data_IF_263020112333
#
_entry.id   IF_263020112333
#
_cell.length_a   1.000
_cell.length_b   1.000
_cell.length_c   1.000
_cell.angle_alpha   90.00
_cell.angle_beta   90.00
_cell.angle_gamma   90.00
#
_symmetry.space_group_name_H-M   'P 1'
#
loop_
_entity.id
_entity.type
_entity.pdbx_description
1 polymer ?
#
# COMPACT_ATOMS: atom_id res chain seq x y z
N UNK A 1 -16.64 -1.10 15.59
CA UNK A 1 -15.56 -2.48 15.09
C UNK A 1 -15.78 -2.67 13.21
N UNK A 2 -17.33 -2.63 13.11
CA UNK A 2 -17.58 -3.26 11.40
C UNK A 2 -17.87 -2.52 10.69
N UNK A 3 -16.94 -1.15 10.63
CA UNK A 3 -17.24 -0.28 10.22
C UNK A 3 -16.00 -0.16 9.13
N UNK A 4 -15.93 -0.63 7.70
CA UNK A 4 -14.31 -0.24 7.09
C UNK A 4 -14.00 1.37 6.67
N UNK A 5 -12.88 1.74 6.27
CA UNK A 5 -12.58 2.83 6.13
C UNK A 5 -11.48 2.73 4.95
N UNK A 6 -11.24 3.80 4.62
CA UNK A 6 -10.57 3.70 3.29
C UNK A 6 -9.18 3.95 3.74
N UNK A 7 -8.00 3.25 3.83
CA UNK A 7 -6.73 2.89 3.51
C UNK A 7 -5.61 4.24 2.81
N UNK A 8 -6.43 4.38 1.45
CA UNK A 8 -5.70 5.31 0.82
C UNK A 8 -5.67 6.62 1.91
N UNK A 9 -6.57 6.73 2.96
CA UNK A 9 -7.00 8.73 3.42
C UNK A 9 -5.65 8.12 4.27
N UNK A 10 -5.63 7.48 5.23
CA UNK A 10 -4.11 7.18 6.21
C UNK A 10 -2.57 7.64 5.84
N UNK A 11 -2.72 6.64 4.12
CA UNK A 11 -1.27 6.74 3.78
C UNK A 11 -1.56 8.55 3.20
N UNK A 12 -2.66 8.84 2.48
CA UNK A 12 -1.83 10.27 1.98
C UNK A 12 -1.86 11.18 3.14
N UNK A 13 -2.50 11.16 4.47
CA UNK A 13 -2.25 11.98 5.73
C UNK A 13 -0.77 11.54 5.81
N UNK A 14 0.08 10.54 5.36
CA UNK A 14 1.21 10.19 6.29
C UNK A 14 2.38 10.34 5.01
N UNK A 15 2.19 10.46 4.14
CA UNK A 15 2.74 11.13 2.72
C UNK A 15 3.44 12.81 2.68
N UNK A 16 4.61 12.94 2.82
CA UNK A 16 4.89 14.29 1.69
C UNK A 16 3.58 14.70 0.90
N UNK A 17 3.32 15.76 1.29
CA UNK A 17 2.21 16.87 0.36
C UNK A 17 1.10 15.99 -0.05
N UNK A 18 0.85 15.03 0.59
CA UNK A 18 -0.38 14.05 -0.06
C UNK A 18 -0.23 13.15 -1.17
N UNK A 19 1.64 13.16 -1.73
CA UNK A 19 1.53 12.80 -3.26
C UNK A 19 1.99 11.45 -3.06
N UNK A 20 0.50 10.26 -3.33
CA UNK A 20 1.24 9.21 -3.04
C UNK A 20 0.39 8.27 -5.07
N UNK A 21 1.33 7.54 -5.40
CA UNK A 21 1.65 7.40 -6.99
C UNK A 21 1.44 5.33 -6.30
N UNK A 22 -0.14 5.23 -6.72
CA UNK A 22 -0.53 4.03 -6.56
C UNK A 22 -0.01 3.00 -7.83
N UNK A 23 0.67 1.78 -7.54
CA UNK A 23 0.90 0.71 -8.53
C UNK A 23 -0.29 -0.24 -8.64
N UNK A 24 -0.90 -0.76 -9.88
CA UNK A 24 -1.62 -1.76 -9.99
C UNK A 24 -3.14 -1.33 -9.32
N UNK A 25 -3.64 -0.02 -8.86
CA UNK A 25 -4.84 0.32 -8.39
C UNK A 25 -6.44 -0.73 -9.00
N UNK A 26 -6.42 -0.75 -10.12
CA UNK A 26 -7.61 -1.64 -10.57
C UNK A 26 -7.14 -3.27 -10.54
N UNK A 27 -6.06 -3.86 -9.95
CA UNK A 27 -5.95 -4.89 -9.60
C UNK A 27 -5.59 -5.54 -7.86
N UNK A 28 -6.19 -6.76 -7.65
CA UNK A 28 -6.59 -6.96 -6.13
C UNK A 28 -6.31 -6.04 -5.26
N UNK A 29 -7.63 -5.16 -5.26
CA UNK A 29 -7.95 -4.00 -4.33
C UNK A 29 -8.20 -3.96 -3.20
N UNK A 30 -8.18 -5.23 -2.52
CA UNK A 30 -7.94 -5.40 -0.73
C UNK A 30 -6.72 -5.04 -0.66
N UNK A 31 -5.62 -5.02 -1.25
CA UNK A 31 -4.48 -4.39 -1.05
C UNK A 31 -4.17 -3.67 -1.78
N UNK A 32 -3.06 -2.26 -1.18
CA UNK A 32 -2.92 -1.51 -1.71
C UNK A 32 -1.43 -1.30 -1.62
N UNK A 33 -0.84 -1.10 -3.02
CA UNK A 33 0.70 -0.96 -3.25
C UNK A 33 0.99 0.46 -3.85
N UNK A 34 2.03 0.94 -3.38
CA UNK A 34 2.73 2.32 -3.97
C UNK A 34 3.93 3.01 -3.50
N UNK A 35 3.93 4.25 -4.47
CA UNK A 35 5.49 4.67 -3.96
C UNK A 35 4.79 6.03 -3.50
N UNK A 36 5.32 6.85 -2.24
CA UNK A 36 5.28 8.12 -1.72
C UNK A 36 6.47 8.72 -1.42
N UNK A 37 6.76 9.65 -0.38
CA UNK A 37 7.94 10.29 0.38
C UNK A 37 7.61 10.31 1.64
N UNK A 38 8.94 10.51 1.72
CA UNK A 38 8.63 11.08 3.77
C UNK A 38 10.61 11.56 3.69
N UNK A 39 9.98 12.47 4.73
CA UNK A 39 11.33 13.50 4.23
C UNK A 39 11.65 13.80 2.86
N UNK A 40 11.62 13.98 1.76
CA UNK A 40 11.99 14.21 0.47
C UNK A 40 12.45 12.57 0.59
N UNK A 41 12.04 11.38 0.92
CA UNK A 41 13.13 10.21 0.26
C UNK A 41 11.86 9.27 -0.21
N UNK A 42 11.93 8.30 -1.14
CA UNK A 42 11.31 7.51 -1.52
C UNK A 42 10.80 6.37 -0.60
N UNK A 43 9.70 5.96 -0.56
CA UNK A 43 9.25 4.77 0.37
C UNK A 43 8.22 3.97 -0.01
N UNK A 44 8.38 2.81 0.05
CA UNK A 44 7.24 1.83 -0.62
C UNK A 44 6.15 1.55 0.10
N UNK A 45 4.70 2.07 -0.16
CA UNK A 45 3.97 1.50 0.77
C UNK A 45 2.96 -0.17 0.45
N UNK A 46 2.59 -0.97 1.45
CA UNK A 46 1.77 -2.00 1.44
C UNK A 46 0.91 -1.80 2.61
N UNK A 47 -0.46 -1.82 2.23
CA UNK A 47 -1.56 -2.02 3.06
C UNK A 47 -2.47 -2.56 2.93
N UNK A 48 -3.54 -3.29 3.86
CA UNK A 48 -4.66 -3.77 3.39
C UNK A 48 -5.80 -2.63 3.54
N UNK A 49 -6.81 -3.30 2.45
CA UNK A 49 -7.76 -2.03 2.32
C UNK A 49 -9.00 -2.53 2.73
N UNK A 50 -9.45 -2.50 4.00
CA UNK A 50 -10.76 -3.05 4.85
C UNK A 50 -11.99 -2.55 3.88
N UNK A 51 -12.29 -1.72 3.22
CA UNK A 51 -13.31 -1.40 2.23
C UNK A 51 -13.66 -2.80 1.03
N UNK A 52 -12.57 -3.41 0.66
CA UNK A 52 -12.10 -4.62 -0.12
C UNK A 52 -12.16 -6.14 0.17
N UNK A 53 -13.33 -7.13 0.45
CA UNK A 53 -13.27 -8.26 0.73
C UNK A 53 -12.63 -8.48 2.30
N UNK A 54 -12.74 -6.85 2.86
CA UNK A 54 -12.39 -6.98 4.42
C UNK A 54 -10.72 -7.22 4.51
N UNK A 55 -10.39 -6.42 3.45
CA UNK A 55 -8.42 -6.59 3.87
C UNK A 55 -7.95 -7.47 3.32
N UNK A 56 -8.29 -8.90 3.36
CA UNK A 56 -7.75 -10.28 3.21
C UNK A 56 -7.04 -10.64 2.15
N UNK A 57 -6.19 -11.39 3.04
CA UNK A 57 -5.40 -11.25 1.69
C UNK A 57 -6.03 -13.17 0.56
N UNK A 58 -5.90 -13.37 -0.18
CA UNK A 58 -5.67 -13.70 -1.30
C UNK A 58 -4.83 -13.81 -1.86
N UNK A 59 -4.76 -14.80 -2.96
CA UNK A 59 -3.35 -15.31 -4.05
C UNK A 59 -3.21 -14.45 -4.82
N UNK A 60 -4.07 -13.30 -5.43
CA UNK A 60 -3.53 -12.14 -6.44
C UNK A 60 -3.31 -10.85 -5.52
N UNK A 61 -3.77 -10.83 -4.07
CA UNK A 61 -3.08 -9.86 -3.45
C UNK A 61 -1.94 -9.95 -2.80
N UNK A 62 -1.29 -11.25 -2.48
CA UNK A 62 -0.50 -11.89 -2.60
C UNK A 62 0.66 -11.95 -3.39
N UNK A 63 0.41 -12.22 -4.64
CA UNK A 63 1.14 -11.38 -6.03
C UNK A 63 1.81 -10.36 -6.46
N UNK A 64 0.65 -9.30 -6.30
CA UNK A 64 0.97 -8.13 -6.26
C UNK A 64 1.52 -7.55 -5.03
N UNK A 65 1.36 -7.64 -3.92
CA UNK A 65 2.54 -7.15 -2.36
C UNK A 65 4.13 -7.85 -2.79
N UNK A 66 3.90 -8.77 -2.96
CA UNK A 66 5.41 -9.76 -2.93
C UNK A 66 6.16 -9.43 -4.03
N UNK A 67 5.58 -9.08 -5.44
CA UNK A 67 6.35 -8.64 -6.26
C UNK A 67 7.09 -7.07 -5.94
N UNK A 68 5.81 -6.35 -5.37
CA UNK A 68 6.51 -4.81 -5.37
C UNK A 68 7.19 -4.83 -3.90
N UNK A 69 7.19 -5.54 -3.11
CA UNK A 69 8.24 -5.33 -1.70
C UNK A 69 9.38 -6.06 -2.70
N UNK A 70 9.63 -7.04 -3.36
CA UNK A 70 10.91 -7.53 -4.38
C UNK A 70 11.64 -6.00 -4.93
N UNK A 71 10.70 -5.62 -5.32
CA UNK A 71 11.26 -4.24 -6.28
C UNK A 71 11.88 -3.31 -5.27
N UNK A 72 11.37 -3.32 -4.55
CA UNK A 72 11.92 -2.32 -3.31
C UNK A 72 12.74 -2.81 -2.77
N UNK A 73 13.17 -3.44 -2.45
CA UNK A 73 14.61 -4.33 -1.90
C UNK A 73 15.58 -4.39 -2.85
N UNK A 74 15.22 -4.73 -4.22
CA UNK A 74 16.35 -5.04 -5.06
C UNK A 74 16.40 -3.59 -5.13
N UNK A 75 15.98 -2.64 -5.07
CA UNK A 75 16.12 -0.89 -5.55
C UNK A 75 16.45 -0.36 -3.98
N UNK A 76 16.64 -0.64 -3.09
CA UNK A 76 17.10 0.08 -1.83
C UNK A 76 16.10 0.76 -1.18
N UNK A 77 14.83 0.85 -1.52
CA UNK A 77 13.78 1.48 -0.87
C UNK A 77 12.91 1.27 0.13
N UNK A 78 13.16 1.94 1.21
CA UNK A 78 12.52 1.54 2.38
C UNK A 78 11.06 1.30 2.06
N UNK A 79 10.78 0.38 3.19
CA UNK A 79 8.80 -0.27 3.15
C UNK A 79 8.28 0.31 4.26
N UNK A 80 7.42 0.92 4.39
CA UNK A 80 5.86 0.73 5.31
C UNK A 80 4.76 -0.11 4.77
N UNK A 81 4.51 -0.76 6.22
CA UNK A 81 3.66 -1.51 5.94
C UNK A 81 2.57 -1.25 6.89
N UNK A 82 1.06 -0.86 6.68
CA UNK A 82 0.33 -0.52 7.25
C UNK A 82 -1.04 -1.82 7.19
N UNK A 83 -1.28 -2.49 8.32
CA UNK A 83 -1.61 -3.75 9.06
C UNK A 83 -3.04 -3.57 9.84
N UNK A 84 -4.34 -4.37 9.08
CA UNK A 84 -5.31 -3.92 9.49
C UNK A 84 -5.89 -5.35 8.70
#
# INVERSE_FOLDING_TARGET
>A
PNKPYDMKELILKVVDEGDFFEISETFAKNIVTGFGRIAGRTVGFVANQPMVLAGVLDSDASRKAARFVRFCDAFNIPIVTFVD
#
